data_IF_634746104947
#
_entry.id   IF_634746104947
#
_cell.length_a   1.000
_cell.length_b   1.000
_cell.length_c   1.000
_cell.angle_alpha   90.00
_cell.angle_beta   90.00
_cell.angle_gamma   90.00
#
_symmetry.space_group_name_H-M   'P 1'
#
loop_
_entity.id
_entity.type
_entity.pdbx_description
1 polymer ?
#
# COMPACT_ATOMS: atom_id res chain seq x y z
N UNK A 1 4.25 -14.64 13.35
CA UNK A 1 5.75 -14.19 13.67
C UNK A 1 6.33 -15.16 11.90
N UNK A 2 6.22 -14.14 11.10
CA UNK A 2 7.34 -14.35 10.27
C UNK A 2 8.51 -15.04 10.80
N UNK A 3 9.75 -16.06 11.01
CA UNK A 3 10.98 -16.15 11.14
C UNK A 3 11.49 -15.37 10.01
N UNK A 4 12.47 -14.39 10.77
CA UNK A 4 13.67 -13.73 9.79
C UNK A 4 14.49 -14.55 9.19
N UNK A 5 14.70 -15.16 8.26
CA UNK A 5 15.41 -15.75 7.53
C UNK A 5 16.57 -14.50 6.68
N UNK A 6 17.67 -15.13 6.80
CA UNK A 6 19.10 -14.77 6.35
C UNK A 6 18.76 -15.24 4.76
N UNK A 7 19.54 -14.54 3.70
CA UNK A 7 19.37 -15.06 2.56
C UNK A 7 19.21 -16.13 1.93
N UNK A 8 20.55 -16.87 2.61
CA UNK A 8 21.13 -18.07 2.06
C UNK A 8 19.95 -19.26 2.48
N UNK A 9 18.97 -18.95 3.46
CA UNK A 9 17.62 -20.07 3.83
C UNK A 9 16.11 -19.82 2.56
N UNK A 10 16.44 -18.95 1.56
CA UNK A 10 15.10 -18.22 0.91
C UNK A 10 15.53 -19.84 -0.44
N UNK A 11 13.67 -19.94 -0.59
CA UNK A 11 13.38 -20.95 -1.59
C UNK A 11 14.34 -20.14 -3.02
N UNK A 12 14.99 -21.78 -3.86
CA UNK A 12 15.74 -20.92 -4.75
C UNK A 12 14.59 -20.47 -5.88
N UNK A 13 14.74 -19.85 -6.81
CA UNK A 13 13.84 -19.42 -8.14
C UNK A 13 13.88 -20.61 -8.96
N UNK A 14 12.71 -20.51 -9.90
CA UNK A 14 13.10 -21.15 -11.15
C UNK A 14 13.91 -20.82 -12.22
N UNK A 15 14.22 -21.64 -13.14
CA UNK A 15 15.81 -20.87 -14.20
C UNK A 15 14.90 -19.68 -15.05
N UNK A 16 13.84 -19.71 -15.42
CA UNK A 16 12.78 -18.60 -16.06
C UNK A 16 13.17 -17.50 -15.02
N UNK A 17 12.25 -17.51 -13.61
CA UNK A 17 12.49 -16.27 -12.83
C UNK A 17 13.55 -16.01 -12.91
N UNK A 18 15.12 -16.41 -12.63
CA UNK A 18 16.00 -16.14 -12.55
C UNK A 18 16.94 -15.31 -14.05
N UNK A 19 16.70 -15.88 -14.54
CA UNK A 19 16.70 -15.02 -16.39
C UNK A 19 16.12 -13.67 -16.18
N UNK A 20 14.78 -13.51 -15.70
CA UNK A 20 13.78 -11.98 -15.89
C UNK A 20 14.73 -11.53 -14.52
N UNK A 21 15.32 -11.74 -13.64
CA UNK A 21 15.59 -10.83 -12.18
C UNK A 21 17.06 -10.36 -12.91
N UNK A 22 18.08 -11.58 -13.88
CA UNK A 22 19.43 -10.85 -14.51
C UNK A 22 19.19 -9.59 -15.46
N UNK A 23 18.06 -9.61 -16.43
CA UNK A 23 18.00 -8.98 -16.87
C UNK A 23 17.10 -7.78 -16.40
N UNK A 24 16.32 -7.19 -15.82
CA UNK A 24 16.17 -6.72 -14.36
C UNK A 24 17.53 -5.80 -13.85
N UNK A 25 18.44 -6.79 -13.12
CA UNK A 25 19.97 -6.11 -12.90
C UNK A 25 20.60 -5.80 -14.33
N UNK A 26 20.87 -6.06 -15.23
CA UNK A 26 21.33 -5.69 -16.56
C UNK A 26 20.43 -3.91 -16.51
N UNK A 27 19.38 -3.73 -16.52
CA UNK A 27 18.77 -2.35 -16.79
C UNK A 27 19.31 -1.22 -15.66
N UNK A 28 19.21 -1.81 -14.14
CA UNK A 28 19.85 -1.08 -13.05
C UNK A 28 20.81 -1.15 -13.24
N UNK A 29 21.89 -1.58 -13.66
CA UNK A 29 23.32 -1.28 -14.16
C UNK A 29 23.55 -0.37 -14.96
N UNK A 30 22.33 -0.75 -16.22
CA UNK A 30 22.83 0.84 -17.34
C UNK A 30 22.15 1.89 -17.03
N UNK A 31 21.29 1.59 -15.66
CA UNK A 31 21.14 2.96 -15.12
C UNK A 31 21.97 3.49 -14.23
N UNK A 32 22.36 2.78 -13.41
CA UNK A 32 23.59 3.31 -12.89
C UNK A 32 25.05 3.63 -13.57
N UNK A 33 25.08 3.15 -14.82
CA UNK A 33 25.96 3.44 -15.51
C UNK A 33 26.10 4.95 -16.04
N UNK A 34 24.82 5.33 -16.19
CA UNK A 34 24.09 6.83 -16.74
C UNK A 34 24.51 7.99 -15.66
N UNK A 35 23.70 7.15 -15.03
CA UNK A 35 23.47 8.36 -13.37
C UNK A 35 24.67 8.04 -12.66
N UNK A 36 26.16 7.94 -13.15
CA UNK A 36 27.55 8.20 -12.31
C UNK A 36 27.50 7.15 -11.23
N UNK A 37 27.00 5.96 -11.38
CA UNK A 37 27.19 4.95 -10.15
C UNK A 37 26.39 5.01 -8.88
N UNK A 38 24.69 5.70 -8.87
CA UNK A 38 24.42 6.00 -7.78
C UNK A 38 22.90 6.58 -8.47
N UNK A 39 21.94 5.63 -7.85
CA UNK A 39 20.31 6.09 -8.23
C UNK A 39 19.88 6.50 -6.74
N UNK A 40 19.07 6.96 -6.80
CA UNK A 40 17.74 6.64 -5.18
C UNK A 40 17.55 5.54 -5.21
N UNK A 41 17.11 5.33 -3.66
CA UNK A 41 16.20 4.03 -3.47
C UNK A 41 14.77 4.09 -4.06
N UNK A 42 14.25 4.84 -3.73
CA UNK A 42 13.36 5.34 -4.49
C UNK A 42 13.72 5.13 -5.80
N UNK A 43 14.27 5.42 -7.02
CA UNK A 43 14.62 5.18 -8.28
C UNK A 43 14.69 4.23 -8.29
N UNK A 44 16.05 3.52 -7.41
CA UNK A 44 15.47 1.11 -7.70
C UNK A 44 14.41 1.00 -7.18
N UNK A 45 13.79 1.23 -6.37
CA UNK A 45 12.46 0.68 -5.92
C UNK A 45 11.20 1.09 -7.37
N UNK A 46 11.37 1.86 -7.61
CA UNK A 46 10.45 2.16 -9.03
C UNK A 46 11.04 0.90 -10.08
N UNK A 47 11.92 1.07 -10.53
CA UNK A 47 12.24 0.43 -11.54
C UNK A 47 12.68 -1.81 -10.91
N UNK A 48 12.94 -2.25 -9.81
CA UNK A 48 12.87 -3.14 -9.53
C UNK A 48 10.95 -3.94 -9.32
N UNK A 49 9.94 -3.01 -9.49
CA UNK A 49 8.66 -3.07 -8.65
C UNK A 49 8.10 -2.82 -10.04
N UNK A 50 8.30 -1.89 -11.16
CA UNK A 50 7.26 -1.13 -11.85
C UNK A 50 7.56 -1.22 -13.69
N UNK A 51 9.32 -1.43 -13.91
CA UNK A 51 9.93 -1.73 -15.14
C UNK A 51 8.68 -2.72 -16.04
N UNK A 52 8.52 -2.32 -17.03
CA UNK A 52 7.88 -2.94 -18.33
C UNK A 52 7.88 -4.22 -18.54
N UNK A 53 7.65 -5.14 -18.34
CA UNK A 53 7.57 -6.31 -18.38
C UNK A 53 8.81 -7.19 -17.39
N UNK A 54 9.54 -6.77 -16.93
CA UNK A 54 10.45 -7.17 -15.70
C UNK A 54 10.48 -6.55 -14.09
N UNK A 55 9.55 -6.04 -13.44
CA UNK A 55 9.34 -5.59 -12.45
C UNK A 55 8.19 -6.57 -11.99
N UNK A 56 8.60 -6.04 -10.85
CA UNK A 56 7.76 -7.22 -9.88
C UNK A 56 5.72 -6.99 -10.17
N UNK A 57 5.37 -5.85 -10.20
CA UNK A 57 4.17 -5.93 -10.50
C UNK A 57 4.09 -5.97 -11.91
N UNK A 58 4.96 -5.96 -13.06
CA UNK A 58 4.75 -5.53 -14.37
C UNK A 58 5.12 -6.73 -14.73
N UNK A 59 5.94 -7.79 -14.33
CA UNK A 59 6.45 -9.17 -15.20
C UNK A 59 4.92 -10.19 -14.57
N UNK A 60 4.78 -10.85 -15.63
CA UNK A 60 3.40 -11.92 -15.13
C UNK A 60 3.70 -12.83 -14.24
N UNK A 61 3.98 -13.05 -13.61
CA UNK A 61 4.24 -13.90 -12.07
C UNK A 61 3.26 -14.10 -11.28
N UNK A 62 2.56 -15.57 -11.04
CA UNK A 62 1.69 -15.45 -9.88
C UNK A 62 2.71 -14.90 -8.70
N UNK A 63 1.85 -13.33 -8.30
CA UNK A 63 2.06 -12.65 -7.04
C UNK A 63 0.81 -12.81 -5.89
N UNK A 64 -0.39 -13.12 -6.40
CA UNK A 64 -1.67 -13.11 -5.05
C UNK A 64 -1.70 -13.93 -4.95
N UNK A 65 -2.50 -14.55 -3.82
CA UNK A 65 -3.15 -15.57 -3.08
C UNK A 65 -2.30 -16.78 -2.65
N UNK A 66 -3.15 -17.84 -2.23
CA UNK A 66 -2.03 -18.98 -2.00
C UNK A 66 -1.32 -19.65 -2.42
N UNK A 67 -1.15 -19.08 -3.97
CA UNK A 67 0.06 -19.93 -4.81
C UNK A 67 0.97 -18.43 -4.75
N UNK A 68 0.82 -17.49 -4.32
CA UNK A 68 1.63 -16.00 -4.41
C UNK A 68 2.36 -15.84 -3.38
N UNK A 69 3.28 -14.54 -2.93
CA UNK A 69 4.34 -14.28 -2.26
C UNK A 69 3.45 -14.05 -0.73
N UNK A 70 2.28 -13.55 -1.09
CA UNK A 70 1.24 -12.61 -0.02
C UNK A 70 -0.08 -13.10 -0.07
N UNK A 71 -1.37 -12.27 1.10
CA UNK A 71 -2.51 -12.92 0.88
C UNK A 71 -3.27 -11.67 0.92
N UNK A 72 -3.70 -11.03 0.65
CA UNK A 72 -4.06 -9.44 0.82
C UNK A 72 -5.75 -9.96 1.60
N UNK A 73 -6.27 -8.75 2.31
CA UNK A 73 -7.37 -8.71 3.38
C UNK A 73 -8.78 -9.23 2.47
N UNK A 74 -8.91 -8.60 1.05
CA UNK A 74 -9.84 -9.09 0.26
C UNK A 74 -9.65 -10.31 -0.55
N UNK A 75 -8.71 -11.27 -0.30
CA UNK A 75 -8.29 -12.59 -0.52
C UNK A 75 -8.88 -13.62 0.39
N UNK A 76 -9.12 -13.27 1.39
CA UNK A 76 -9.29 -14.26 2.91
C UNK A 76 -10.67 -14.18 2.90
N UNK A 77 -11.35 -13.47 2.50
CA UNK A 77 -13.15 -13.53 2.74
C UNK A 77 -13.59 -12.41 1.60
N UNK A 78 -14.75 -12.69 1.11
CA UNK A 78 -15.63 -11.57 0.87
C UNK A 78 -16.04 -10.82 1.91
N UNK A 79 -16.67 -11.14 3.11
CA UNK A 79 -16.61 -10.48 4.07
C UNK A 79 -16.14 -9.33 4.29
N UNK A 80 -14.69 -8.76 4.18
CA UNK A 80 -14.20 -7.46 4.00
C UNK A 80 -14.45 -6.58 2.90
N UNK A 81 -15.08 -6.93 1.43
CA UNK A 81 -15.19 -6.17 0.34
C UNK A 81 -16.95 -5.89 0.81
N UNK A 82 -17.91 -6.29 1.11
CA UNK A 82 -19.47 -6.07 1.41
C UNK A 82 -19.19 -5.45 2.61
N UNK A 83 -18.26 -5.39 3.63
CA UNK A 83 -17.78 -4.84 4.85
C UNK A 83 -17.73 -3.08 4.37
N UNK A 84 -16.57 -3.18 3.40
CA UNK A 84 -16.25 -2.20 3.03
C UNK A 84 -17.35 -1.44 2.49
N UNK A 85 -17.74 -1.97 1.56
CA UNK A 85 -19.00 -1.54 1.12
C UNK A 85 -20.10 -0.92 1.23
N UNK A 86 -20.31 -1.01 2.01
CA UNK A 86 -21.31 -0.64 3.24
C UNK A 86 -20.48 0.91 3.61
N UNK A 87 -19.73 1.03 4.22
CA UNK A 87 -19.03 3.08 4.04
C UNK A 87 -18.72 3.25 2.85
N UNK A 88 -18.74 2.75 1.75
CA UNK A 88 -18.89 3.53 0.62
C UNK A 88 -20.57 3.64 0.49
N UNK A 89 -21.52 3.02 0.51
CA UNK A 89 -22.22 3.28 0.57
C UNK A 89 -22.72 4.82 0.79
N UNK A 90 -22.67 4.62 1.73
CA UNK A 90 -22.70 5.66 2.89
C UNK A 90 -22.65 7.05 2.20
N UNK A 91 -21.11 7.18 1.55
CA UNK A 91 -20.45 8.42 1.11
C UNK A 91 -21.28 8.38 -0.42
N UNK A 92 -21.67 7.68 -1.43
CA UNK A 92 -22.06 7.55 -2.23
C UNK A 92 -23.53 8.85 -2.43
N UNK A 93 -23.56 9.24 -3.55
CA UNK A 93 -24.59 9.93 -4.06
C UNK A 93 -25.14 9.50 -5.44
N UNK A 94 -26.57 9.86 -5.72
CA UNK A 94 -27.15 9.52 -7.13
C UNK A 94 -26.20 10.57 -8.27
N UNK A 95 -25.70 9.42 -8.84
CA UNK A 95 -24.95 9.66 -10.33
C UNK A 95 -22.90 9.47 -10.34
N UNK A 96 -22.66 9.08 -8.97
CA UNK A 96 -21.59 8.77 -8.35
C UNK A 96 -20.87 7.09 -8.87
N UNK A 97 -19.66 7.39 -8.83
CA UNK A 97 -19.03 5.86 -9.09
C UNK A 97 -18.18 5.79 -8.35
N UNK A 98 -17.32 4.30 -8.36
CA UNK A 98 -15.91 3.79 -7.67
C UNK A 98 -14.94 4.09 -8.38
N UNK A 99 -14.07 4.16 -7.49
CA UNK A 99 -12.93 4.30 -8.29
C UNK A 99 -11.57 3.37 -7.58
N UNK A 100 -11.14 2.02 -8.39
CA UNK A 100 -10.45 1.92 -7.49
C UNK A 100 -8.99 1.26 -7.83
N UNK A 101 -8.17 1.62 -7.05
CA UNK A 101 -6.69 1.82 -7.71
C UNK A 101 -5.90 0.22 -7.48
N UNK A 102 -5.42 0.18 -8.08
CA UNK A 102 -4.30 -1.58 -8.05
C UNK A 102 -5.15 -2.80 -7.12
N UNK A 103 -6.44 -2.99 -8.05
CA UNK A 103 -7.35 -4.03 -7.61
C UNK A 103 -6.67 -5.59 -7.49
N UNK A 104 -5.80 -5.70 -7.77
CA UNK A 104 -4.97 -7.13 -7.51
C UNK A 104 -5.61 -8.17 -8.58
N UNK A 105 -6.00 -8.63 -7.48
CA UNK A 105 -6.67 -10.42 -8.11
C UNK A 105 -8.47 -10.18 -9.11
N UNK A 106 -8.77 -8.25 -8.10
CA UNK A 106 -10.33 -8.12 -8.53
C UNK A 106 -11.68 -8.55 -7.46
N UNK A 107 -11.10 -9.14 -6.10
CA UNK A 107 -11.89 -9.87 -5.50
C UNK A 107 -12.37 -8.78 -4.61
N UNK A 108 -11.36 -7.61 -4.49
CA UNK A 108 -12.59 -6.80 -3.46
C UNK A 108 -13.71 -5.83 -4.38
N UNK A 109 -13.26 -5.92 -5.47
CA UNK A 109 -13.98 -4.91 -7.07
C UNK A 109 -15.26 -5.99 -6.70
N UNK A 110 -15.29 -7.41 -6.80
CA UNK A 110 -16.22 -8.48 -7.12
C UNK A 110 -17.22 -8.41 -5.99
N UNK A 111 -16.66 -8.42 -4.37
CA UNK A 111 -17.61 -8.13 -3.16
C UNK A 111 -17.80 -6.84 -3.01
N UNK A 112 -17.41 -5.96 -3.68
CA UNK A 112 -18.16 -4.23 -3.54
C UNK A 112 -19.17 -4.67 -4.27
N UNK A 113 -18.80 -4.85 -5.71
CA UNK A 113 -20.31 -5.10 -6.59
C UNK A 113 -21.10 -6.12 -6.12
N UNK A 114 -20.90 -6.65 -5.16
CA UNK A 114 -22.59 -7.50 -4.72
C UNK A 114 -23.45 -6.85 -3.80
N UNK A 115 -22.69 -5.38 -3.53
CA UNK A 115 -23.75 -4.76 -2.29
C UNK A 115 -24.23 -3.47 -2.77
N UNK A 116 -23.40 -3.26 -3.79
CA UNK A 116 -23.75 -2.07 -4.90
C UNK A 116 -24.02 -1.54 -6.69
N UNK A 117 -24.57 -0.81 -6.84
CA UNK A 117 -24.86 -1.08 -8.36
C UNK A 117 -24.33 0.50 -9.49
N UNK A 118 -23.35 1.15 -8.44
CA UNK A 118 -22.88 2.19 -9.23
C UNK A 118 -21.97 2.17 -9.96
N UNK A 119 -21.36 2.62 -11.40
CA UNK A 119 -20.63 2.48 -12.15
C UNK A 119 -19.07 1.90 -11.23
N UNK A 120 -18.35 1.35 -11.83
CA UNK A 120 -17.05 0.79 -11.11
C UNK A 120 -15.94 0.61 -12.11
N UNK A 121 -15.15 1.65 -11.79
CA UNK A 121 -13.77 2.14 -12.16
C UNK A 121 -12.81 0.94 -11.88
N UNK A 122 -11.36 0.70 -12.87
CA UNK A 122 -10.56 0.06 -12.15
C UNK A 122 -9.37 0.87 -13.16
N UNK A 123 -8.00 1.40 -12.26
CA UNK A 123 -7.21 1.64 -12.67
C UNK A 123 -5.94 0.75 -12.19
N UNK A 124 -5.46 -0.11 -13.25
CA UNK A 124 -4.61 -1.26 -12.86
C UNK A 124 -3.32 -0.66 -13.94
N UNK A 125 -1.96 -0.94 -13.33
CA UNK A 125 -0.85 -0.67 -13.93
C UNK A 125 -0.55 -1.92 -15.13
N UNK A 126 -0.84 -3.03 -13.98
CA UNK A 126 -0.17 -4.64 -14.69
C UNK A 126 -0.80 -5.24 -15.51
N UNK A 127 -0.60 -5.61 -16.74
CA UNK A 127 -1.17 -6.04 -17.73
C UNK A 127 -1.87 -7.65 -17.54
N UNK A 128 -1.22 -8.11 -16.66
CA UNK A 128 -1.49 -9.62 -16.31
C UNK A 128 -2.83 -9.84 -15.38
N UNK A 129 -2.52 -9.04 -14.00
CA UNK A 129 -3.44 -8.67 -13.62
C UNK A 129 -4.91 -7.61 -13.86
N UNK A 130 -4.94 -7.24 -14.77
CA UNK A 130 -5.99 -6.15 -15.52
C UNK A 130 -6.14 -7.39 -16.59
N UNK A 131 -5.89 -8.39 -17.10
CA UNK A 131 -6.05 -9.91 -17.68
C UNK A 131 -6.72 -10.54 -16.77
N UNK A 132 -6.83 -10.99 -15.40
CA UNK A 132 -7.07 -11.69 -14.76
C UNK A 132 -8.79 -10.92 -13.59
N UNK A 133 -8.58 -10.04 -13.68
CA UNK A 133 -9.64 -9.03 -13.44
C UNK A 133 -10.67 -8.94 -14.16
N UNK A 134 -10.43 -8.75 -15.67
CA UNK A 134 -10.87 -9.34 -16.71
C UNK A 134 -11.89 -10.54 -16.84
N UNK A 135 -11.79 -11.54 -16.66
CA UNK A 135 -12.01 -13.10 -16.40
C UNK A 135 -12.88 -13.09 -14.87
N UNK A 136 -12.60 -11.92 -14.47
CA UNK A 136 -13.09 -12.39 -13.11
C UNK A 136 -14.68 -11.89 -12.89
N UNK A 137 -14.55 -10.22 -13.38
CA UNK A 137 -15.45 -9.24 -13.24
C UNK A 137 -16.31 -8.83 -14.53
N UNK A 138 -15.54 -9.35 -15.72
CA UNK A 138 -16.10 -9.02 -16.71
C UNK A 138 -16.77 -7.81 -17.68
N UNK A 139 -17.87 -7.76 -17.56
CA UNK A 139 -18.39 -6.20 -18.20
C UNK A 139 -19.12 -5.54 -16.58
N UNK A 140 -18.13 -5.33 -15.60
CA UNK A 140 -19.13 -4.87 -14.33
C UNK A 140 -18.51 -4.16 -14.01
N UNK A 141 -17.15 -3.92 -14.27
CA UNK A 141 -16.02 -3.04 -14.37
C UNK A 141 -15.61 -1.85 -15.77
N UNK A 142 -15.13 -1.21 -15.60
CA UNK A 142 -14.29 -0.39 -16.83
C UNK A 142 -13.00 -0.33 -16.16
N UNK A 143 -12.19 -0.26 -17.04
CA UNK A 143 -10.55 -0.37 -16.97
C UNK A 143 -10.14 0.51 -17.42
N UNK A 144 -9.01 1.82 -17.14
CA UNK A 144 -8.85 3.30 -16.85
C UNK A 144 -7.24 2.93 -17.10
N UNK A 145 -6.80 3.93 -18.24
CA UNK A 145 -5.31 3.55 -18.34
C UNK A 145 -4.29 4.96 -17.87
N UNK A 146 -5.39 5.77 -17.47
CA UNK A 146 -4.52 7.00 -16.93
C UNK A 146 -5.86 7.57 -15.31
N UNK A 147 -5.66 7.79 -14.68
CA UNK A 147 -6.26 9.12 -14.12
C UNK A 147 -7.83 9.78 -14.70
N UNK A 148 -8.78 9.88 -14.28
CA UNK A 148 -9.92 11.17 -15.11
C UNK A 148 -9.23 12.77 -15.29
N UNK A 149 -9.86 13.13 -15.54
CA UNK A 149 -9.38 14.62 -15.39
C UNK A 149 -10.59 15.22 -13.85
N UNK A 150 -11.85 14.42 -14.02
CA UNK A 150 -12.50 14.66 -12.72
C UNK A 150 -13.59 13.43 -12.26
N UNK A 151 -13.47 13.39 -10.66
CA UNK A 151 -14.13 12.61 -10.15
C UNK A 151 -15.10 13.24 -9.34
N UNK A 152 -15.95 11.60 -9.24
CA UNK A 152 -17.19 12.23 -8.20
C UNK A 152 -17.30 10.72 -7.57
N UNK A 153 -17.99 10.65 -6.17
CA UNK A 153 -17.86 9.22 -5.81
C UNK A 153 -17.07 8.92 -4.76
N UNK A 154 -16.40 7.54 -4.83
CA UNK A 154 -15.56 7.20 -3.93
C UNK A 154 -14.23 6.71 -4.64
N UNK A 155 -13.28 7.00 -3.88
CA UNK A 155 -11.85 6.35 -4.16
C UNK A 155 -11.62 5.50 -3.06
N UNK A 156 -10.90 4.36 -3.97
CA UNK A 156 -10.80 2.78 -3.19
C UNK A 156 -8.92 2.49 -3.23
N UNK A 157 -8.21 2.77 -2.03
CA UNK A 157 -6.63 2.27 -2.35
C UNK A 157 -6.41 1.04 -1.21
N UNK A 158 -6.25 -0.03 -1.51
CA UNK A 158 -6.64 -1.56 -0.41
C UNK A 158 -5.05 -1.70 -0.84
N UNK A 159 -4.01 -1.69 -0.07
CA UNK A 159 -2.74 -2.20 -0.01
C UNK A 159 -1.71 -1.51 -1.11
N UNK A 160 -1.84 -0.39 -1.63
CA UNK A 160 -1.16 0.29 -2.76
C UNK A 160 0.28 1.07 -2.70
N UNK A 161 0.06 1.91 -1.01
CA UNK A 161 0.46 2.89 -1.08
C UNK A 161 2.18 2.70 -0.04
N UNK A 162 1.78 1.19 0.57
CA UNK A 162 3.49 0.27 0.69
C UNK A 162 4.04 -0.02 -0.17
N UNK A 163 3.65 -0.52 -1.38
CA UNK A 163 4.50 -0.57 -2.74
C UNK A 163 4.79 0.76 -3.00
N UNK A 164 4.75 1.70 -2.50
CA UNK A 164 4.87 3.05 -3.91
C UNK A 164 6.29 3.15 -3.03
N UNK A 165 7.23 4.08 -4.38
CA UNK A 165 9.04 4.07 -4.03
C UNK A 165 9.24 5.23 -2.82
N UNK A 166 9.90 4.68 -1.58
CA UNK A 166 10.07 5.48 -1.32
C UNK A 166 11.44 6.12 -1.17
N UNK A 167 12.27 7.14 -0.66
CA UNK A 167 13.80 7.51 -0.66
C UNK A 167 13.97 7.04 0.85
N UNK A 168 14.84 6.00 1.02
CA UNK A 168 15.87 5.84 1.99
C UNK A 168 16.45 6.60 2.14
N UNK A 169 16.82 7.36 3.99
CA UNK A 169 17.31 8.12 4.37
C UNK A 169 17.89 7.66 5.67
N UNK A 170 19.21 8.28 5.62
CA UNK A 170 19.86 8.61 7.44
C UNK A 170 20.31 9.76 8.10
N UNK A 171 19.18 9.92 9.05
CA UNK A 171 19.73 10.89 10.01
C UNK A 171 20.95 10.55 10.82
N UNK A 172 22.36 11.57 10.73
CA UNK A 172 23.77 11.23 11.13
C UNK A 172 23.96 12.71 11.88
N UNK A 173 24.85 12.36 13.20
CA UNK A 173 25.85 13.48 13.33
C UNK A 173 26.03 14.50 12.25
N UNK A 174 26.45 13.80 11.48
CA UNK A 174 26.88 15.24 10.19
C UNK A 174 26.13 15.45 9.20
N UNK A 175 24.78 14.95 9.49
CA UNK A 175 23.52 15.70 8.71
C UNK A 175 22.46 14.68 7.95
N UNK A 176 21.29 14.39 7.09
CA UNK A 176 20.79 13.72 6.30
C UNK A 176 21.35 13.29 5.35
N UNK A 177 21.44 11.96 5.47
CA UNK A 177 22.01 11.22 4.15
C UNK A 177 20.91 10.80 3.18
N UNK A 178 21.16 10.72 2.21
CA UNK A 178 20.17 9.95 1.05
C UNK A 178 20.95 8.48 1.06
N UNK A 179 20.05 7.74 1.18
CA UNK A 179 20.62 6.16 1.31
C UNK A 179 20.37 5.68 -0.24
N UNK A 180 20.88 5.72 -1.30
CA UNK A 180 20.80 5.37 -3.11
C UNK A 180 21.81 3.93 -3.22
N UNK A 181 21.44 3.59 -4.29
CA UNK A 181 21.99 2.30 -4.83
C UNK A 181 23.14 2.21 -5.75
N UNK A 182 24.46 1.84 -5.63
CA UNK A 182 24.97 1.93 -6.49
C UNK A 182 25.59 0.02 -6.98
N UNK A 183 26.33 0.69 -7.85
CA UNK A 183 27.60 -1.03 -8.41
C UNK A 183 28.92 -0.99 -7.80
N UNK A 184 28.75 -1.97 -6.81
CA UNK A 184 30.44 -2.69 -6.14
C UNK A 184 30.44 -3.60 -6.14
N UNK A 185 32.22 -4.13 -7.20
CA UNK A 185 32.36 -4.99 -7.35
C UNK A 185 31.59 -6.28 -8.27
N UNK A 186 30.58 -5.45 -9.07
CA UNK A 186 29.38 -6.02 -9.97
C UNK A 186 27.83 -6.61 -9.09
N UNK A 187 28.29 -6.34 -8.00
CA UNK A 187 26.85 -6.23 -6.89
C UNK A 187 26.08 -5.11 -6.32
N UNK A 188 25.05 -4.98 -6.41
CA UNK A 188 24.40 -3.87 -5.62
C UNK A 188 24.77 -3.74 -4.30
N UNK A 189 24.70 -2.41 -4.25
CA UNK A 189 24.60 -2.21 -2.57
C UNK A 189 24.21 -0.87 -2.16
N UNK A 190 24.69 -0.31 -0.83
CA UNK A 190 23.84 0.96 -0.42
C UNK A 190 25.25 2.02 -0.37
N UNK A 191 25.16 3.29 -0.48
CA UNK A 191 25.62 3.75 -1.04
C UNK A 191 24.85 5.38 -0.67
N UNK A 192 25.43 6.17 0.55
CA UNK A 192 24.75 7.46 0.95
C UNK A 192 25.49 8.46 0.71
N UNK A 193 24.92 9.64 0.20
CA UNK A 193 25.06 10.94 -0.03
C UNK A 193 24.37 11.75 0.56
N UNK A 194 25.13 12.87 0.69
CA UNK A 194 24.07 14.15 1.31
C UNK A 194 23.11 14.50 0.98
N UNK A 195 21.92 14.35 1.54
CA UNK A 195 20.49 14.78 1.16
C UNK A 195 20.76 16.25 0.59
N UNK A 196 19.75 16.40 -0.71
CA UNK A 196 19.72 17.40 -0.76
C UNK A 196 17.74 17.43 -1.64
N UNK A 197 17.78 19.21 -1.93
CA UNK A 197 16.30 19.41 -2.81
C UNK A 197 15.23 19.23 -1.86
N UNK A 198 14.49 18.74 -2.35
CA UNK A 198 12.96 17.89 -1.74
C UNK A 198 12.53 17.63 -0.32
N UNK A 199 14.08 16.06 -0.85
CA UNK A 199 14.53 15.18 0.33
C UNK A 199 14.62 15.75 1.29
N UNK A 200 15.66 16.74 1.82
CA UNK A 200 16.36 17.54 2.66
C UNK A 200 15.37 18.36 3.33
N UNK A 201 14.65 18.76 2.59
CA UNK A 201 13.68 19.86 3.12
C UNK A 201 12.50 19.07 3.68
N UNK A 202 11.71 18.20 3.18
CA UNK A 202 11.16 17.42 3.86
C UNK A 202 11.62 16.46 5.20
N UNK A 203 12.96 16.19 4.77
CA UNK A 203 13.67 15.37 5.89
C UNK A 203 13.91 15.85 7.01
N UNK A 204 14.51 17.36 7.03
CA UNK A 204 14.30 18.26 8.14
C UNK A 204 13.15 18.60 8.89
N UNK A 205 11.65 18.60 8.42
CA UNK A 205 10.55 18.86 8.70
C UNK A 205 10.29 17.98 10.50
N UNK A 206 10.74 16.55 9.85
CA UNK A 206 10.21 15.39 10.86
C UNK A 206 11.32 15.41 12.34
N UNK A 207 12.48 16.54 12.30
CA UNK A 207 13.06 16.57 13.68
C UNK A 207 13.26 15.25 14.04
N UNK A 208 13.95 14.31 13.30
CA UNK A 208 14.67 13.11 14.16
C UNK A 208 15.90 13.59 14.84
N UNK A 209 15.09 12.90 16.36
CA UNK A 209 16.15 12.66 17.30
C UNK A 209 17.69 11.96 16.97
N UNK A 210 19.10 12.00 16.54
CA UNK A 210 19.89 10.69 16.21
C UNK A 210 20.03 10.20 17.27
N UNK A 211 19.65 8.97 17.80
CA UNK A 211 20.19 8.03 19.16
C UNK A 211 21.96 8.11 19.00
N UNK A 212 21.99 7.70 20.28
CA UNK A 212 23.89 7.66 21.18
C UNK A 212 24.38 6.32 19.72
N UNK A 213 24.05 5.50 19.18
CA UNK A 213 24.69 4.83 18.03
C UNK A 213 24.86 6.00 16.35
N UNK A 214 24.63 7.27 16.80
CA UNK A 214 24.71 7.85 16.00
C UNK A 214 24.40 8.02 14.29
N UNK A 215 23.56 7.33 14.56
CA UNK A 215 22.16 7.22 12.96
C UNK A 215 21.01 6.43 13.36
N UNK A 216 20.11 7.28 12.76
CA UNK A 216 18.67 7.22 12.28
C UNK A 216 18.38 6.67 11.24
N UNK A 217 17.77 5.50 10.65
CA UNK A 217 17.83 5.07 9.42
C UNK A 217 15.76 4.94 9.11
N UNK A 218 15.41 5.56 8.31
CA UNK A 218 13.54 5.26 7.98
C UNK A 218 13.43 6.02 6.47
N UNK A 219 12.17 5.83 5.81
CA UNK A 219 11.99 5.85 4.45
C UNK A 219 10.97 7.26 4.42
N UNK A 220 10.82 8.17 3.37
CA UNK A 220 10.07 9.50 3.37
C UNK A 220 9.56 9.10 1.74
N UNK A 221 8.00 9.29 1.89
CA UNK A 221 7.10 8.97 0.81
C UNK A 221 6.36 10.29 0.05
N UNK A 222 7.79 10.59 -0.87
CA UNK A 222 7.37 11.30 -1.53
C UNK A 222 6.71 11.36 -2.41
N UNK A 223 6.48 10.17 -3.06
CA UNK A 223 5.72 9.66 -4.24
C UNK A 223 4.50 9.55 -4.00
N UNK A 224 4.05 8.91 -2.53
CA UNK A 224 2.63 8.60 -1.76
C UNK A 224 2.15 9.95 -1.85
N UNK A 225 2.75 11.21 -1.09
CA UNK A 225 2.56 12.40 -1.00
C UNK A 225 2.60 13.04 -2.55
N UNK A 226 2.46 12.59 -3.53
CA UNK A 226 2.38 13.77 -4.66
C UNK A 226 0.85 12.64 -5.35
N UNK A 227 1.11 11.41 -5.24
CA UNK A 227 -0.21 10.60 -5.76
C UNK A 227 -0.90 11.14 -5.59
N UNK A 228 -1.68 11.49 -3.58
CA UNK A 228 -2.36 12.12 -2.90
C UNK A 228 -2.69 13.19 -3.22
N UNK A 229 -1.77 14.27 -3.35
CA UNK A 229 -2.14 15.55 -4.22
C UNK A 229 -2.78 15.71 -5.83
N UNK A 230 -2.23 14.89 -6.44
CA UNK A 230 -3.01 14.28 -7.76
C UNK A 230 -4.48 13.86 -7.79
N UNK A 231 -5.06 12.66 -6.75
CA UNK A 231 -6.10 12.39 -6.21
C UNK A 231 -6.86 13.81 -5.78
N UNK A 232 -6.46 14.60 -5.05
CA UNK A 232 -7.31 15.49 -4.47
C UNK A 232 -7.77 17.04 -5.43
N UNK A 233 -6.70 16.75 -6.32
CA UNK A 233 -6.65 17.71 -7.86
C UNK A 233 -7.87 16.98 -8.73
N UNK A 234 -8.18 15.64 -8.49
CA UNK A 234 -8.86 15.01 -9.48
C UNK A 234 -10.42 15.04 -8.98
N UNK A 235 -10.40 14.51 -7.39
CA UNK A 235 -11.33 14.34 -6.56
C UNK A 235 -12.18 15.88 -6.89
N UNK A 236 -13.71 15.88 -7.56
CA UNK A 236 -14.44 17.20 -7.43
C UNK A 236 -15.44 16.70 -6.25
N UNK A 237 -16.21 15.81 -5.62
CA UNK A 237 -16.97 15.49 -4.57
C UNK A 237 -16.77 13.91 -4.34
N UNK A 238 -16.69 13.75 -3.29
CA UNK A 238 -16.76 12.31 -2.50
C UNK A 238 -15.77 12.26 -1.35
N UNK A 239 -15.16 10.71 -1.52
CA UNK A 239 -14.34 10.68 -0.54
C UNK A 239 -13.04 9.69 -1.30
N UNK A 240 -12.08 9.74 -0.50
CA UNK A 240 -10.63 8.40 -0.80
C UNK A 240 -10.66 7.41 0.32
N UNK A 241 -10.95 5.90 0.07
CA UNK A 241 -10.33 5.51 1.43
C UNK A 241 -9.38 4.78 1.16
N UNK A 242 -7.89 4.86 2.26
CA UNK A 242 -6.78 4.23 2.25
C UNK A 242 -6.77 3.07 3.11
N UNK A 243 -6.48 2.11 2.53
CA UNK A 243 -6.36 1.25 3.59
C UNK A 243 -5.19 -0.09 3.34
N UNK A 244 -4.10 0.40 4.38
CA UNK A 244 -3.06 -0.26 4.26
C UNK A 244 -2.19 -0.24 5.77
N UNK A 245 -1.25 -0.86 5.72
CA UNK A 245 -0.38 -0.92 7.04
C UNK A 245 0.65 0.03 7.19
N UNK A 246 1.01 0.71 8.52
CA UNK A 246 1.47 1.59 9.04
C UNK A 246 1.03 2.40 10.21
N UNK A 247 1.58 3.83 10.57
CA UNK A 247 1.69 4.39 11.63
C UNK A 247 1.39 6.00 11.45
N UNK A 248 0.25 6.80 12.39
CA UNK A 248 0.76 7.75 12.41
C UNK A 248 2.51 8.52 12.55
N UNK A 249 2.93 9.61 11.90
CA UNK A 249 4.01 9.94 11.93
C UNK A 249 5.05 9.77 13.16
N UNK A 250 4.19 9.79 14.62
CA UNK A 250 5.20 9.92 15.86
C UNK A 250 5.29 8.52 16.38
N UNK A 251 4.68 7.65 15.91
CA UNK A 251 4.67 6.03 15.68
C UNK A 251 6.04 5.43 14.60
N UNK A 252 5.78 6.22 13.56
CA UNK A 252 6.30 5.74 12.50
C UNK A 252 7.97 6.36 12.60
N UNK A 253 8.15 7.52 13.05
CA UNK A 253 9.52 7.39 13.31
C UNK A 253 9.65 7.60 15.21
N UNK A 254 9.26 6.44 15.58
CA UNK A 254 9.70 6.16 16.90
C UNK A 254 10.73 6.10 17.11
N UNK A 255 11.97 6.41 18.16
CA UNK A 255 13.22 6.36 18.16
C UNK A 255 13.72 4.76 18.20
N UNK A 256 12.71 3.94 18.70
CA UNK A 256 13.19 2.43 18.68
C UNK A 256 12.74 2.05 17.45
N UNK A 257 12.76 2.80 16.81
CA UNK A 257 12.41 1.90 15.23
C UNK A 257 13.37 2.70 14.32
N UNK A 258 14.67 2.86 14.83
CA UNK A 258 15.55 3.12 14.32
C UNK A 258 16.15 2.53 12.75
N UNK A 259 15.92 1.48 12.40
CA UNK A 259 16.47 0.79 11.27
C UNK A 259 15.41 0.98 10.01
N UNK A 260 14.12 2.05 10.12
CA UNK A 260 12.99 1.96 9.10
C UNK A 260 12.48 0.95 9.08
N UNK A 261 11.35 0.81 7.85
CA UNK A 261 10.31 0.12 7.90
C UNK A 261 10.47 -1.06 6.80
N UNK A 262 11.28 -0.75 6.29
CA UNK A 262 11.44 -1.57 4.34
C UNK A 262 11.56 -3.07 5.04
N UNK A 263 10.81 -3.59 4.40
CA UNK A 263 10.83 -5.17 4.20
C UNK A 263 10.33 -5.73 3.10
N UNK A 264 11.37 -6.79 2.82
CA UNK A 264 11.04 -7.73 1.25
C UNK A 264 10.64 -9.06 1.83
N UNK A 265 9.49 -9.24 0.60
CA UNK A 265 8.63 -10.39 0.56
C UNK A 265 8.85 -11.06 -0.83
N UNK A 266 9.44 -13.05 -0.31
CA UNK A 266 9.35 -13.39 -1.30
C UNK A 266 8.77 -14.99 -0.79
N UNK A 267 8.13 -15.64 -1.61
CA UNK A 267 7.57 -17.09 -1.52
C UNK A 267 6.69 -17.12 0.11
N UNK A 268 6.27 -16.30 0.52
CA UNK A 268 5.71 -16.14 2.25
C UNK A 268 7.08 -15.85 3.00
N UNK A 269 8.26 -15.93 2.98
CA UNK A 269 9.09 -15.32 3.93
C UNK A 269 9.42 -13.66 3.88
N UNK A 270 10.16 -12.91 4.83
CA UNK A 270 9.98 -12.02 5.14
C UNK A 270 11.19 -11.83 5.26
N UNK A 271 12.64 -10.49 4.92
CA UNK A 271 13.70 -10.32 4.66
C UNK A 271 14.09 -9.29 4.32
N UNK A 272 15.01 -8.29 5.25
CA UNK A 272 15.46 -7.02 4.68
C UNK A 272 16.70 -6.51 3.75
N UNK A 273 16.95 -7.53 2.57
CA UNK A 273 17.43 -7.35 1.60
C UNK A 273 17.01 -6.69 0.36
N UNK A 274 16.92 -5.87 0.21
CA UNK A 274 16.44 -5.24 -0.69
C UNK A 274 16.91 -5.98 -2.54
N UNK A 275 18.04 -6.06 -2.44
CA UNK A 275 18.96 -6.33 -3.62
C UNK A 275 18.79 -7.99 -3.81
N UNK A 276 18.36 -8.68 -2.98
CA UNK A 276 18.08 -10.31 -2.89
C UNK A 276 17.05 -10.30 -4.75
N UNK A 277 17.54 -11.04 -5.62
CA UNK A 277 16.81 -11.12 -6.79
C UNK A 277 15.67 -10.32 -7.18
N UNK A 278 16.28 -9.00 -7.34
CA UNK A 278 15.42 -8.27 -8.58
C UNK A 278 14.06 -8.24 -9.34
N UNK A 279 13.25 -8.04 -8.92
CA UNK A 279 12.11 -8.05 -9.63
C UNK A 279 11.26 -9.13 -9.54
N UNK A 280 12.07 -10.21 -8.42
CA UNK A 280 11.41 -11.15 -7.90
C UNK A 280 10.83 -11.24 -6.56
N UNK A 281 11.29 -10.39 -6.35
CA UNK A 281 10.26 -10.08 -4.62
C UNK A 281 9.82 -8.66 -4.67
N UNK A 282 8.61 -8.36 -3.65
CA UNK A 282 8.04 -7.28 -3.19
C UNK A 282 9.09 -6.58 -1.98
N UNK A 283 9.13 -5.26 -2.29
CA UNK A 283 9.57 -4.61 -1.69
C UNK A 283 8.75 -3.36 -1.50
N UNK A 284 8.68 -3.34 0.32
CA UNK A 284 7.51 -2.47 0.33
C UNK A 284 7.62 -1.30 1.68
N UNK A 285 7.29 -0.80 2.18
CA UNK A 285 7.53 0.34 3.31
C UNK A 285 6.20 0.76 4.00
N UNK A 286 6.24 0.60 4.71
CA UNK A 286 4.94 0.81 6.19
C UNK A 286 4.48 2.38 5.53
N UNK A 287 3.37 2.88 5.81
CA UNK A 287 2.35 4.09 5.37
C UNK A 287 2.65 5.59 6.55
N UNK A 288 3.18 6.43 6.49
CA UNK A 288 3.25 7.39 7.47
C UNK A 288 2.02 8.00 6.78
N UNK A 289 1.05 7.73 7.44
CA UNK A 289 -0.58 8.30 7.34
C UNK A 289 -0.18 9.99 7.72
N UNK A 290 0.30 10.36 8.43
CA UNK A 290 0.13 11.82 9.00
C UNK A 290 0.97 12.46 7.67
N UNK A 291 1.66 11.97 6.90
CA UNK A 291 2.45 12.74 5.85
C UNK A 291 1.22 12.58 4.45
N UNK A 292 0.29 11.66 4.16
CA UNK A 292 -0.49 11.19 3.75
C UNK A 292 -1.85 12.35 3.97
N UNK A 293 -2.44 12.24 5.17
CA UNK A 293 -3.41 13.10 5.53
C UNK A 293 -2.86 14.86 5.24
N UNK A 294 -1.71 14.99 5.78
CA UNK A 294 -1.22 16.38 5.14
C UNK A 294 -1.18 16.50 4.01
N UNK A 295 -0.96 15.55 3.12
CA UNK A 295 -0.80 16.08 1.49
C UNK A 295 -1.90 16.44 1.13
N UNK A 296 -3.21 15.46 1.81
CA UNK A 296 -4.46 15.66 1.39
C UNK A 296 -5.35 17.10 1.62
N UNK A 297 -4.66 17.97 2.75
CA UNK A 297 -5.14 18.68 3.24
C UNK A 297 -4.53 20.19 2.55
N UNK A 298 -3.14 19.49 2.01
CA UNK A 298 -2.59 20.39 1.19
C UNK A 298 -3.45 20.44 -0.11
N UNK A 299 -4.21 19.45 -0.53
CA UNK A 299 -4.73 19.29 -1.57
C UNK A 299 -6.09 19.84 -1.62
N UNK A 300 -6.19 20.05 -0.55
CA UNK A 300 -8.01 20.68 -0.77
C UNK A 300 -8.64 19.77 -0.12
N UNK A 301 -8.60 18.98 0.57
CA UNK A 301 -9.33 17.85 1.06
C UNK A 301 -9.43 17.50 2.88
N UNK A 302 -10.29 17.78 2.67
CA UNK A 302 -10.80 17.32 4.52
C UNK A 302 -10.47 15.84 4.82
N UNK A 303 -10.06 15.87 6.17
CA UNK A 303 -9.98 14.20 7.25
C UNK A 303 -11.17 14.11 7.47
N UNK A 304 -11.55 12.74 7.07
CA UNK A 304 -13.10 12.37 7.49
C UNK A 304 -13.03 11.77 8.67
N UNK A 305 -11.79 10.48 8.33
CA UNK A 305 -11.61 9.43 9.89
C UNK A 305 -10.24 8.84 9.85
N UNK A 306 -9.71 8.86 11.20
CA UNK A 306 -8.53 7.52 10.82
C UNK A 306 -8.77 6.78 11.84
N UNK A 307 -8.72 5.36 11.63
CA UNK A 307 -8.99 4.01 12.52
C UNK A 307 -8.03 3.30 11.77
N UNK A 308 -7.75 1.81 12.89
CA UNK A 308 -7.62 0.75 12.95
C UNK A 308 -8.15 -0.21 12.29
N UNK A 309 -8.05 -1.18 11.38
CA UNK A 309 -8.78 -1.82 10.66
C UNK A 309 -9.52 -2.71 11.52
N UNK A 310 -9.19 -3.39 12.46
CA UNK A 310 -10.04 -4.08 13.05
C UNK A 310 -11.02 -3.06 13.60
N UNK A 311 -11.78 -2.24 14.05
CA UNK A 311 -12.33 -1.07 14.72
C UNK A 311 -13.00 -0.49 13.13
N UNK A 312 -12.20 -0.28 12.24
CA UNK A 312 -13.48 0.03 11.31
C UNK A 312 -14.33 -0.87 10.48
N UNK A 313 -13.60 -2.09 10.62
CA UNK A 313 -14.87 -3.55 10.32
C UNK A 313 -15.69 -3.37 11.18
N UNK A 314 -15.24 -3.86 12.44
CA UNK A 314 -16.43 -4.02 13.42
C UNK A 314 -17.67 -2.87 13.10
N UNK A 315 -17.27 -1.31 13.59
CA UNK A 315 -18.10 -0.32 13.11
C UNK A 315 -18.93 -0.70 11.75
N UNK A 316 -18.05 -0.99 10.58
CA UNK A 316 -18.84 -1.26 9.32
C UNK A 316 -20.28 -2.74 9.60
N UNK A 317 -19.95 -3.15 10.44
CA UNK A 317 -21.23 -4.95 10.74
C UNK A 317 -20.21 -6.03 10.14
N UNK A 318 -19.09 -6.13 9.87
CA UNK A 318 -18.85 -7.42 9.56
C UNK A 318 -18.70 -8.50 10.70
N UNK A 319 -19.42 -8.44 12.05
CA UNK A 319 -20.03 -9.16 12.85
C UNK A 319 -20.80 -9.82 12.44
N UNK A 320 -21.57 -8.49 12.28
CA UNK A 320 -23.67 -9.28 11.32
C UNK A 320 -23.14 -9.92 10.21
N UNK A 321 -22.34 -9.16 8.88
CA UNK A 321 -22.20 -10.05 7.99
C UNK A 321 -22.05 -11.55 8.21
N UNK A 322 -20.66 -11.91 9.43
CA UNK A 322 -20.71 -13.41 9.51
C UNK A 322 -21.71 -13.74 10.52
N UNK A 323 -22.80 -12.99 11.11
CA UNK A 323 -23.91 -13.28 12.10
C UNK A 323 -24.82 -14.38 11.02
N UNK A 324 -24.82 -13.11 9.47
CA UNK A 324 -25.86 -13.69 8.76
C UNK A 324 -25.34 -14.80 7.82
N UNK A 325 -24.32 -15.59 8.08
CA UNK A 325 -23.97 -16.90 7.31
C UNK A 325 -24.16 -17.82 8.27
N UNK A 326 -24.76 -19.04 7.34
CA UNK A 326 -25.49 -20.14 7.91
C UNK A 326 -24.23 -21.06 8.77
N UNK A 327 -24.54 -21.27 10.04
CA UNK A 327 -23.61 -21.80 11.14
C UNK A 327 -24.00 -23.24 10.71
N UNK A 328 -25.00 -24.17 9.90
CA UNK A 328 -25.13 -25.39 9.69
C UNK A 328 -24.32 -25.58 8.47
N UNK A 329 -23.49 -25.05 7.73
CA UNK A 329 -22.80 -24.70 6.53
C UNK A 329 -20.78 -24.74 6.76
N UNK A 330 -20.84 -25.51 7.73
CA UNK A 330 -19.17 -25.47 8.23
C UNK A 330 -18.08 -25.42 7.03
N UNK A 331 -18.65 -26.01 6.38
CA UNK A 331 -17.81 -25.41 4.66
C UNK A 331 -17.13 -23.76 4.39
N UNK A 332 -18.64 -23.35 4.71
CA UNK A 332 -18.52 -22.22 4.71
C UNK A 332 -18.43 -20.93 5.62
N UNK A 333 -18.55 -21.63 6.82
CA UNK A 333 -19.05 -20.43 7.70
C UNK A 333 -17.45 -20.37 8.39
N UNK A 334 -16.45 -21.77 8.94
CA UNK A 334 -15.27 -21.74 9.56
C UNK A 334 -14.13 -21.30 9.17
N UNK A 335 -14.07 -21.54 7.28
CA UNK A 335 -13.52 -20.46 6.87
C UNK A 335 -13.56 -18.93 6.82
N UNK A 336 -14.45 -17.72 6.86
CA UNK A 336 -15.26 -16.92 7.22
C UNK A 336 -14.77 -16.11 8.52
N UNK A 337 -15.39 -17.32 9.49
CA UNK A 337 -15.20 -16.84 10.81
C UNK A 337 -13.65 -16.90 10.79
N UNK A 338 -12.68 -17.76 10.37
CA UNK A 338 -11.14 -17.65 10.24
C UNK A 338 -10.50 -16.62 10.06
N UNK A 339 -11.08 -16.17 8.44
CA UNK A 339 -11.02 -14.94 8.05
C UNK A 339 -11.06 -13.84 8.83
N UNK A 340 -12.40 -13.28 9.37
CA UNK A 340 -12.77 -12.47 10.49
C UNK A 340 -11.93 -12.07 11.83
N UNK A 341 -11.37 -13.38 12.18
CA UNK A 341 -10.24 -13.55 13.26
C UNK A 341 -9.23 -12.87 13.08
N UNK A 342 -8.47 -13.39 12.02
CA UNK A 342 -7.42 -12.68 11.03
C UNK A 342 -7.46 -11.33 11.06
N UNK A 343 -8.78 -10.70 9.77
CA UNK A 343 -8.54 -9.67 10.24
C UNK A 343 -8.75 -8.26 11.28
N UNK A 344 -9.47 -8.79 12.19
CA UNK A 344 -9.42 -8.53 13.59
C UNK A 344 -8.56 -8.73 14.21
N UNK A 345 -7.59 -9.72 14.46
CA UNK A 345 -6.34 -9.84 15.48
C UNK A 345 -5.78 -8.75 15.38
N UNK A 346 -5.52 -8.22 17.07
CA UNK A 346 -4.28 -7.10 16.86
C UNK A 346 -2.83 -7.82 16.61
N UNK A 347 -2.72 -9.01 16.82
CA UNK A 347 -1.60 -9.40 16.64
C UNK A 347 -1.45 -9.89 15.23
N UNK A 348 -1.90 -9.40 14.33
CA UNK A 348 -2.37 -10.02 12.92
C UNK A 348 -2.50 -8.84 11.78
N UNK A 349 -3.98 -8.28 11.48
CA UNK A 349 -4.10 -7.29 10.58
C UNK A 349 -4.58 -6.45 11.49
N UNK A 350 -5.18 -6.46 12.58
CA UNK A 350 -6.17 -5.62 13.16
C UNK A 350 -5.89 -4.39 13.43
N UNK A 351 -4.71 -4.31 14.40
CA UNK A 351 -4.31 -2.93 14.76
C UNK A 351 -3.17 -2.50 13.73
N UNK A 352 -2.43 -3.04 12.86
CA UNK A 352 -0.90 -2.90 12.24
C UNK A 352 -1.67 -2.45 10.83
N UNK A 353 -2.66 -2.56 10.42
CA UNK A 353 -3.65 -1.98 8.97
C UNK A 353 -4.20 -0.93 9.69
N UNK A 354 -4.26 0.07 9.07
CA UNK A 354 -4.85 1.73 9.33
C UNK A 354 -6.15 1.83 7.89
N UNK A 355 -7.14 2.45 8.64
CA UNK A 355 -7.76 2.96 7.28
C UNK A 355 -7.95 4.63 7.63
N UNK A 356 -7.57 5.48 6.57
CA UNK A 356 -7.38 6.49 6.28
C UNK A 356 -8.58 7.11 5.36
N UNK A 357 -9.80 7.86 5.91
CA UNK A 357 -10.65 8.77 4.73
C UNK A 357 -10.75 10.05 4.83
N UNK A 358 -10.20 10.69 3.78
CA UNK A 358 -10.12 11.85 3.15
C UNK A 358 -11.26 12.37 2.40
N UNK A 359 -11.94 13.70 1.59
CA UNK A 359 -12.55 13.43 0.94
C UNK A 359 -12.72 15.48 0.89
N UNK A 360 -13.91 16.05 -0.41
CA UNK A 360 -14.38 16.78 -0.54
C UNK A 360 -15.96 16.80 -0.81
N UNK A 361 -16.68 17.80 -0.02
CA UNK A 361 -18.12 18.18 -0.09
C UNK A 361 -18.73 17.14 0.20
N UNK A 362 -18.19 16.29 1.31
CA UNK A 362 -19.10 15.20 1.77
C UNK A 362 -20.09 16.33 2.88
N UNK A 363 -21.51 15.65 3.12
CA UNK A 363 -22.01 16.80 3.86
C UNK A 363 -22.01 16.22 5.25
N UNK A 364 -21.98 17.73 5.85
CA UNK A 364 -21.75 17.22 7.01
C UNK A 364 -23.14 16.14 7.83
N UNK A 365 -24.19 15.92 7.83
CA UNK A 365 -24.71 15.13 8.48
C UNK A 365 -24.18 13.48 8.06
N UNK A 366 -23.90 13.46 6.78
CA UNK A 366 -22.77 12.10 6.67
C UNK A 366 -21.27 12.06 7.03
N UNK A 367 -20.70 13.00 7.21
CA UNK A 367 -19.38 13.32 8.04
C UNK A 367 -19.69 12.80 9.49
N UNK A 368 -20.20 13.45 10.23
CA UNK A 368 -20.74 13.24 11.59
C UNK A 368 -21.00 11.91 12.24
N UNK A 369 -21.64 11.08 10.72
CA UNK A 369 -22.45 9.33 11.32
C UNK A 369 -21.51 8.64 10.16
N UNK A 370 -20.32 8.99 10.10
CA UNK A 370 -19.21 8.11 9.22
C UNK A 370 -19.48 6.63 9.93
N UNK A 371 -20.00 5.55 9.44
CA UNK A 371 -20.39 4.53 9.84
C UNK A 371 -18.80 3.79 10.50
N UNK A 372 -17.71 3.54 9.44
CA UNK A 372 -16.42 3.13 10.04
C UNK A 372 -15.48 3.91 11.12
N UNK A 373 -15.86 5.17 11.46
CA UNK A 373 -15.12 6.10 12.20
C UNK A 373 -16.16 6.31 13.70
N UNK A 374 -16.80 5.98 13.69
CA UNK A 374 -18.28 6.60 14.91
C UNK A 374 -17.60 6.21 15.90
N UNK A 375 -16.81 4.99 16.35
CA UNK A 375 -15.88 5.04 16.83
C UNK A 375 -14.61 4.13 17.39
N UNK A 376 -13.51 4.42 18.12
CA UNK A 376 -12.22 4.67 17.98
C UNK A 376 -11.25 5.19 16.83
N UNK A 377 -12.31 6.54 16.59
CA UNK A 377 -11.75 7.41 15.59
C UNK A 377 -10.13 8.10 16.31
N UNK A 378 -9.12 7.88 15.47
CA UNK A 378 -7.62 8.26 15.94
C UNK A 378 -7.10 9.31 15.16
N UNK A 379 -8.09 9.87 14.46
CA UNK A 379 -7.62 11.84 13.67
C UNK A 379 -6.84 12.73 14.80
N UNK A 380 -7.18 12.78 15.46
CA UNK A 380 -6.36 13.76 16.02
C UNK A 380 -4.57 13.11 16.70
N UNK A 381 -4.06 12.04 15.78
CA UNK A 381 -3.27 11.36 16.40
C UNK A 381 -2.12 11.15 14.68
N UNK A 382 -2.87 11.93 13.76
CA UNK A 382 -2.36 12.17 12.67
C UNK A 382 -1.65 13.87 12.36
#
# INVERSE_FOLDING_TARGET
MHENCGPSALPSPEPQALASSRALLERVAAELGIAGNWISFARYMELVLYEPGLGYYAAGARKLGAGGDFVTAPELTPLYGRTLARQVAQLLQPGDAILEFGAGSGTLAASVLTETSVPYFVLETSSDLRQRQKRLLGDSVQWLDRLPERFRGVMLANEVVDAMPVHALAWTRAGVMERGVCANEGQLAWSDRAAEGAVLAHAKELEIEVPPSGRYEGELALHARAWMRSLGSVLERGALLVIDYGFPAREYFHPQRSMGTLACHYRHHVHHDPFYLPGLQDITAHVDFSALAGAATDAGLELLGYANQAQFLVNCGITELLAAENPADPQRYLPAAAAMQKLLSPAEMGELFKVLAVGRGVKDSVRESLMGFRQGDRSATL
#
